data_IF_357877300640
#
_entry.id   IF_357877300640
#
_cell.length_a   1.000
_cell.length_b   1.000
_cell.length_c   1.000
_cell.angle_alpha   90.00
_cell.angle_beta   90.00
_cell.angle_gamma   90.00
#
_symmetry.space_group_name_H-M   'P 1'
#
loop_
_entity.id
_entity.type
_entity.pdbx_description
1 polymer ?
#
# COMPACT_ATOMS: atom_id res chain seq x y z
N UNK A 1 3.53 4.26 45.47
CA UNK A 1 3.19 3.93 43.91
C UNK A 1 3.36 5.02 42.74
N UNK A 2 4.23 4.78 42.23
CA UNK A 2 4.14 5.82 40.84
C UNK A 2 2.90 5.49 39.79
N UNK A 3 2.19 6.58 39.62
CA UNK A 3 1.01 6.81 38.57
C UNK A 3 1.92 6.89 37.74
N UNK A 4 1.94 6.15 36.34
CA UNK A 4 2.08 6.92 34.77
C UNK A 4 1.32 7.92 34.66
N UNK A 5 2.21 8.85 34.04
CA UNK A 5 1.46 10.10 33.37
C UNK A 5 0.94 10.04 31.84
N UNK A 6 1.21 9.07 31.90
CA UNK A 6 0.66 8.26 30.36
C UNK A 6 -0.82 7.67 30.56
N UNK A 7 -1.73 7.88 29.78
CA UNK A 7 -3.16 7.13 29.34
C UNK A 7 -2.86 5.75 29.40
N UNK A 8 -3.59 5.12 30.35
CA UNK A 8 -3.61 3.65 29.91
C UNK A 8 -3.93 2.97 28.45
N UNK A 9 -3.41 2.20 27.88
CA UNK A 9 -3.75 2.18 26.37
C UNK A 9 -5.33 1.69 26.38
N UNK A 10 -5.63 2.48 25.01
CA UNK A 10 -7.41 1.42 25.09
C UNK A 10 -7.51 0.22 25.35
N UNK A 11 -8.81 -0.31 25.61
CA UNK A 11 -9.02 -1.73 25.98
C UNK A 11 -9.15 -1.98 24.79
N UNK A 12 -8.89 -1.94 23.51
CA UNK A 12 -9.56 -3.14 22.28
C UNK A 12 -8.15 -3.83 21.89
N UNK A 13 -6.75 -4.27 23.32
CA UNK A 13 -6.03 -5.11 22.82
C UNK A 13 -6.57 -6.63 23.48
N UNK A 14 -7.74 -6.53 24.51
CA UNK A 14 -8.67 -7.47 24.96
C UNK A 14 -9.44 -8.28 23.58
N UNK A 15 -9.29 -7.72 21.97
CA UNK A 15 -10.77 -7.89 21.25
C UNK A 15 -9.31 -9.30 20.36
N UNK A 16 -8.36 -9.11 21.17
CA UNK A 16 -6.79 -9.45 19.70
C UNK A 16 -6.67 -10.97 20.45
N UNK A 17 -6.90 -11.19 21.95
CA UNK A 17 -6.93 -12.46 22.62
C UNK A 17 -6.36 -13.84 21.58
N UNK A 18 -7.56 -13.83 21.03
CA UNK A 18 -7.90 -15.29 20.34
C UNK A 18 -7.70 -15.18 18.59
N UNK A 19 -7.01 -13.84 18.55
CA UNK A 19 -6.41 -13.88 16.96
C UNK A 19 -5.62 -15.22 16.64
N UNK A 20 -4.32 -15.73 17.58
CA UNK A 20 -3.69 -17.14 17.56
C UNK A 20 -4.61 -18.36 17.05
N UNK A 21 -5.97 -18.20 17.11
CA UNK A 21 -6.88 -19.44 16.85
C UNK A 21 -7.76 -19.01 16.15
N UNK A 22 -8.39 -17.95 15.95
CA UNK A 22 -9.43 -17.11 14.72
C UNK A 22 -8.78 -16.49 14.47
N UNK A 23 -8.39 -15.92 13.14
CA UNK A 23 -7.91 -14.52 12.65
C UNK A 23 -9.18 -14.00 12.47
N UNK A 24 -10.58 -14.60 12.11
CA UNK A 24 -11.61 -13.38 12.13
C UNK A 24 -11.69 -12.81 13.12
N UNK A 25 -12.01 -12.92 14.81
CA UNK A 25 -11.90 -12.89 16.00
C UNK A 25 -12.06 -11.65 16.23
N UNK A 26 -10.65 -11.06 15.67
CA UNK A 26 -10.16 -9.47 15.51
C UNK A 26 -10.97 -8.26 14.71
N UNK A 27 -11.56 -7.50 15.49
CA UNK A 27 -12.34 -6.66 14.96
C UNK A 27 -12.15 -6.01 13.40
N UNK A 28 -12.66 -5.92 12.33
CA UNK A 28 -12.10 -5.13 11.19
C UNK A 28 -11.58 -3.53 11.58
N UNK A 29 -10.65 -3.01 11.16
CA UNK A 29 -10.24 -1.41 11.43
C UNK A 29 -10.96 -1.06 11.28
N UNK A 30 -11.73 0.02 11.75
CA UNK A 30 -12.92 1.39 11.53
C UNK A 30 -12.54 1.94 10.51
N UNK A 31 -13.69 1.80 9.61
CA UNK A 31 -14.02 2.43 8.39
C UNK A 31 -13.06 3.77 8.00
N UNK A 32 -12.47 4.24 6.78
CA UNK A 32 -11.94 5.48 6.96
C UNK A 32 -12.81 6.66 6.94
N UNK A 33 -12.50 7.47 8.14
CA UNK A 33 -13.03 8.50 8.24
C UNK A 33 -13.34 9.61 6.75
N UNK A 34 -14.63 9.63 7.08
CA UNK A 34 -15.39 10.92 6.01
C UNK A 34 -15.42 11.92 6.52
N UNK A 35 -14.88 12.50 6.28
CA UNK A 35 -15.15 14.23 6.28
C UNK A 35 -13.54 15.08 6.89
N UNK A 36 -13.37 16.28 7.77
CA UNK A 36 -12.73 16.68 8.19
C UNK A 36 -12.37 15.90 9.61
N UNK A 37 -11.05 15.57 9.35
CA UNK A 37 -10.16 14.98 11.23
C UNK A 37 -9.46 15.23 11.47
N UNK A 38 -9.28 15.41 13.15
CA UNK A 38 -8.10 16.07 13.29
C UNK A 38 -6.77 15.07 13.40
N UNK A 39 -5.46 14.73 12.73
CA UNK A 39 -4.62 14.06 12.89
C UNK A 39 -3.21 15.07 13.73
N UNK A 40 -2.67 14.71 15.31
CA UNK A 40 -2.10 15.18 15.85
C UNK A 40 -2.08 16.80 15.37
N UNK A 41 -3.17 17.41 15.94
CA UNK A 41 -3.74 18.49 16.32
C UNK A 41 -3.93 19.23 15.18
N UNK A 42 -3.70 19.19 14.01
CA UNK A 42 -4.00 19.60 12.35
C UNK A 42 -5.26 18.94 12.18
N UNK A 43 -6.30 19.78 11.68
CA UNK A 43 -7.26 19.12 10.51
C UNK A 43 -6.72 18.60 8.85
N UNK A 44 -7.07 17.67 8.86
CA UNK A 44 -6.80 16.66 7.96
C UNK A 44 -8.97 16.46 7.16
N UNK A 45 -8.65 16.66 5.48
CA UNK A 45 -10.03 16.18 4.61
C UNK A 45 -9.66 15.37 4.00
N UNK A 46 -10.87 13.98 3.98
CA UNK A 46 -10.26 12.76 3.58
C UNK A 46 -10.57 13.13 1.78
N UNK A 47 -11.22 13.91 1.35
CA UNK A 47 -11.61 14.27 0.07
C UNK A 47 -10.21 14.88 -0.73
N UNK A 48 -8.74 14.75 -0.84
CA UNK A 48 -7.57 15.25 -1.34
C UNK A 48 -8.31 15.01 -3.38
N UNK A 49 -8.88 13.97 -3.73
CA UNK A 49 -8.81 13.38 -5.14
C UNK A 49 -10.20 14.18 -5.63
N UNK A 50 -11.48 14.99 -4.75
CA UNK A 50 -12.16 15.51 -5.53
C UNK A 50 -11.44 17.21 -5.37
N UNK A 51 -11.07 17.54 -4.30
CA UNK A 51 -9.93 18.74 -4.15
C UNK A 51 -9.30 19.05 -5.42
N UNK A 52 -8.26 18.20 -5.95
CA UNK A 52 -7.53 18.11 -6.84
C UNK A 52 -8.15 18.22 -8.33
N UNK A 53 -9.06 17.57 -8.44
CA UNK A 53 -10.10 17.28 -9.75
C UNK A 53 -10.74 18.65 -9.66
N UNK A 54 -11.27 19.75 -8.67
CA UNK A 54 -11.94 20.70 -8.29
C UNK A 54 -10.81 21.76 -8.76
N UNK A 55 -9.68 21.73 -8.47
CA UNK A 55 -8.70 22.60 -9.03
C UNK A 55 -8.36 22.32 -10.49
N UNK A 56 -8.35 21.29 -10.35
CA UNK A 56 -7.35 21.35 -12.30
C UNK A 56 -9.18 22.01 -13.22
N UNK A 57 -9.86 21.74 -13.12
CA UNK A 57 -10.84 22.45 -13.91
C UNK A 57 -11.44 23.80 -13.23
N UNK A 58 -10.77 24.29 -12.40
CA UNK A 58 -10.76 25.55 -12.27
C UNK A 58 -9.66 26.15 -12.75
N UNK A 59 -8.58 25.60 -12.97
CA UNK A 59 -7.66 25.25 -13.81
C UNK A 59 -7.55 25.82 -15.33
N UNK A 60 -8.63 25.09 -15.63
CA UNK A 60 -8.72 24.76 -17.13
C UNK A 60 -9.49 26.25 -17.76
N UNK A 61 -10.38 26.23 -16.30
CA UNK A 61 -11.37 27.67 -16.92
C UNK A 61 -10.28 28.78 -16.52
N UNK A 62 -9.11 29.21 -16.08
CA UNK A 62 -8.76 30.60 -15.87
C UNK A 62 -8.02 30.26 -16.93
N UNK A 63 -7.46 28.86 -18.00
CA UNK A 63 -6.43 28.95 -19.18
C UNK A 63 -7.50 29.71 -20.27
N UNK A 64 -8.79 29.19 -20.45
CA UNK A 64 -9.72 29.33 -21.29
C UNK A 64 -9.58 31.52 -20.87
N UNK A 65 -9.91 31.94 -20.29
CA UNK A 65 -10.61 33.14 -19.38
C UNK A 65 -8.78 34.01 -20.33
N UNK A 66 -7.86 33.56 -20.03
CA UNK A 66 -6.32 33.91 -19.95
C UNK A 66 -6.87 34.85 -21.96
N UNK A 67 -6.95 33.20 -22.37
CA UNK A 67 -6.67 33.46 -23.94
C UNK A 67 -7.86 34.32 -24.26
N UNK A 68 -8.82 34.62 -23.70
CA UNK A 68 -9.79 35.47 -23.71
C UNK A 68 -9.67 36.91 -23.76
N UNK A 69 -8.85 37.01 -22.49
CA UNK A 69 -8.23 38.26 -21.75
C UNK A 69 -6.57 38.96 -22.84
N UNK A 70 -5.93 37.86 -23.31
CA UNK A 70 -5.35 38.15 -24.12
C UNK A 70 -5.45 39.05 -25.55
N UNK A 71 -6.98 38.15 -26.25
CA UNK A 71 -7.64 39.19 -27.30
C UNK A 71 -8.19 39.89 -27.20
N UNK A 72 -8.83 40.20 -26.01
CA UNK A 72 -9.89 41.47 -25.53
C UNK A 72 -9.12 42.26 -25.27
N UNK A 73 -8.52 42.46 -23.89
CA UNK A 73 -8.02 43.13 -23.12
C UNK A 73 -7.10 42.96 -22.30
N UNK A 74 -5.52 42.96 -23.48
CA UNK A 74 -4.08 42.14 -23.06
C UNK A 74 -3.84 42.74 -21.21
N UNK A 75 -4.08 44.88 -21.70
CA UNK A 75 -3.38 44.85 -19.94
C UNK A 75 -4.22 44.29 -18.75
N UNK A 76 -4.81 43.11 -18.78
CA UNK A 76 -5.53 42.50 -17.79
C UNK A 76 -5.17 41.06 -17.28
N UNK A 77 -4.16 40.62 -18.32
CA UNK A 77 -3.44 39.46 -18.07
C UNK A 77 -2.75 39.02 -17.01
N UNK A 78 -2.06 39.70 -16.61
CA UNK A 78 -0.71 39.64 -14.63
C UNK A 78 -2.02 39.44 -13.98
N UNK A 79 -2.88 40.24 -14.05
CA UNK A 79 -3.90 39.27 -12.54
C UNK A 79 -4.78 37.98 -12.66
N UNK A 80 -4.78 37.63 -14.39
CA UNK A 80 -5.31 36.11 -14.65
C UNK A 80 -4.05 35.36 -14.34
N UNK A 81 -3.15 35.43 -14.19
CA UNK A 81 -1.48 34.88 -14.23
C UNK A 81 -1.61 34.50 -13.18
N UNK A 82 -1.76 35.16 -11.71
CA UNK A 82 -1.51 35.53 -10.45
C UNK A 82 -2.44 34.47 -9.56
N UNK A 83 -3.90 34.22 -10.42
CA UNK A 83 -5.20 32.89 -9.91
C UNK A 83 -4.43 32.04 -10.70
N UNK A 84 -4.11 31.94 -11.83
CA UNK A 84 -3.55 30.76 -11.98
C UNK A 84 -2.10 30.03 -11.15
N UNK A 85 -1.46 30.86 -10.81
CA UNK A 85 -0.12 30.28 -9.78
C UNK A 85 -0.56 30.20 -8.50
N UNK A 86 -1.57 30.64 -7.74
CA UNK A 86 -2.47 30.20 -7.33
C UNK A 86 -2.80 29.23 -7.20
N UNK A 87 -3.13 28.92 -8.12
CA UNK A 87 -3.97 27.59 -8.09
C UNK A 87 -3.08 26.08 -8.63
N UNK A 88 -1.78 26.84 -8.76
CA UNK A 88 -0.76 25.69 -8.92
C UNK A 88 -0.05 25.08 -7.88
N UNK A 89 0.44 26.62 -6.97
CA UNK A 89 0.31 26.41 -5.57
C UNK A 89 -0.19 25.37 -4.69
N UNK A 90 -1.85 25.88 -4.59
CA UNK A 90 -2.50 24.44 -3.93
C UNK A 90 -2.71 23.59 -4.54
N UNK A 91 -2.64 23.38 -5.95
CA UNK A 91 -2.17 21.47 -6.65
C UNK A 91 -0.87 21.05 -6.12
N UNK A 92 0.19 21.81 -6.02
CA UNK A 92 1.54 21.29 -5.66
C UNK A 92 1.70 21.11 -3.94
N UNK A 93 0.78 21.61 -2.86
CA UNK A 93 0.56 21.53 -2.07
C UNK A 93 -0.72 20.29 -1.57
N UNK A 94 -1.69 19.88 -1.96
CA UNK A 94 -2.20 18.63 -1.98
C UNK A 94 -1.28 17.42 -2.28
N UNK A 95 -0.37 17.69 -3.92
CA UNK A 95 0.28 16.69 -4.58
C UNK A 95 1.02 16.36 -3.23
N UNK A 96 1.93 17.33 -2.31
CA UNK A 96 3.12 17.05 -1.34
C UNK A 96 2.14 16.30 -0.44
N UNK A 97 1.24 16.68 0.57
CA UNK A 97 0.47 16.21 1.23
C UNK A 97 0.27 14.46 1.09
N UNK A 98 0.03 14.36 -0.32
CA UNK A 98 -0.35 12.84 -1.05
C UNK A 98 1.21 11.59 -0.65
N UNK A 99 2.22 12.66 -0.64
CA UNK A 99 3.84 11.49 -0.94
C UNK A 99 3.87 10.62 0.24
N UNK A 100 3.26 10.74 1.43
CA UNK A 100 3.44 9.69 2.62
C UNK A 100 2.47 8.51 2.49
N UNK A 101 1.49 8.92 1.68
CA UNK A 101 0.72 8.21 1.34
C UNK A 101 0.96 6.81 0.27
N UNK A 102 1.22 7.68 -0.67
CA UNK A 102 2.12 6.66 -1.70
C UNK A 102 3.16 6.29 -1.71
N UNK A 103 4.27 6.71 -0.55
CA UNK A 103 5.13 6.00 0.02
C UNK A 103 4.71 4.45 0.79
N UNK A 104 3.48 4.33 1.74
CA UNK A 104 3.18 3.62 2.34
C UNK A 104 2.58 2.68 0.97
N UNK A 105 2.10 3.19 -0.05
CA UNK A 105 1.47 2.07 -1.38
C UNK A 105 2.55 1.08 -1.71
N UNK A 106 3.80 1.94 -1.93
CA UNK A 106 4.58 1.41 -2.93
C UNK A 106 5.65 0.36 -1.57
N UNK A 107 5.46 0.30 -1.02
CA UNK A 107 6.43 -0.30 0.42
C UNK A 107 5.36 -1.48 0.74
N UNK A 108 4.08 -1.35 0.46
CA UNK A 108 2.95 -2.39 0.94
C UNK A 108 3.48 -3.16 -0.68
N UNK A 109 3.92 -3.24 -1.72
CA UNK A 109 3.63 -3.50 -3.01
C UNK A 109 4.97 -4.43 -3.02
N UNK A 110 5.73 -3.51 -2.48
CA UNK A 110 7.26 -4.32 -2.60
C UNK A 110 6.80 -5.16 -1.68
N UNK A 111 6.68 -5.38 -0.58
CA UNK A 111 6.59 -6.35 0.63
C UNK A 111 5.55 -7.75 0.02
N UNK A 112 4.08 -7.17 -1.03
CA UNK A 112 3.66 -8.06 -1.27
C UNK A 112 4.34 -9.14 -2.44
N UNK A 113 5.31 -8.43 -3.39
CA UNK A 113 6.22 -8.91 -4.16
C UNK A 113 7.66 -9.77 -3.68
N UNK A 114 8.10 -9.50 -2.64
CA UNK A 114 9.32 -10.11 -1.51
C UNK A 114 8.04 -11.87 -1.09
N UNK A 115 7.40 -11.06 -0.66
CA UNK A 115 6.24 -12.50 -0.15
C UNK A 115 5.96 -13.28 -1.44
N UNK A 116 5.16 -13.20 -2.58
CA UNK A 116 5.05 -13.76 -3.94
C UNK A 116 6.29 -14.65 -3.91
N UNK A 117 7.90 -14.09 -4.07
CA UNK A 117 8.77 -14.78 -5.10
C UNK A 117 9.35 -15.31 -3.58
N UNK A 118 9.12 -15.49 -2.22
CA UNK A 118 9.19 -16.36 -1.27
C UNK A 118 8.69 -17.46 -1.62
N UNK A 119 7.30 -17.42 -1.36
CA UNK A 119 6.43 -18.31 -1.93
C UNK A 119 6.66 -19.56 -3.00
N UNK A 120 7.01 -19.13 -4.40
CA UNK A 120 7.93 -19.59 -5.29
C UNK A 120 9.13 -20.30 -5.02
N UNK A 121 9.69 -19.24 -4.43
CA UNK A 121 10.76 -20.54 -4.17
C UNK A 121 10.59 -21.61 -3.33
N UNK A 122 9.94 -21.43 -2.13
CA UNK A 122 9.80 -22.21 -0.98
C UNK A 122 9.16 -23.26 -2.12
N UNK A 123 8.17 -23.20 -3.06
CA UNK A 123 7.45 -24.24 -4.02
C UNK A 123 8.32 -24.74 -4.90
N UNK A 124 9.44 -24.15 -5.74
CA UNK A 124 10.32 -24.95 -6.42
C UNK A 124 11.40 -25.79 -5.28
N UNK A 125 11.55 -25.49 -4.28
CA UNK A 125 12.91 -26.09 -3.19
C UNK A 125 12.19 -27.59 -2.81
N UNK A 126 10.44 -27.27 -2.23
CA UNK A 126 9.43 -28.54 -2.54
C UNK A 126 9.41 -29.57 -3.59
N UNK A 127 9.48 -28.82 -4.87
CA UNK A 127 9.17 -29.67 -5.75
C UNK A 127 10.71 -30.22 -6.41
N UNK A 128 11.95 -30.01 -6.39
CA UNK A 128 13.18 -30.49 -6.38
C UNK A 128 13.30 -31.67 -4.89
N UNK A 129 12.94 -31.24 -4.00
CA UNK A 129 12.97 -32.45 -3.17
C UNK A 129 12.11 -33.39 -3.30
N UNK A 130 11.05 -33.69 -3.67
CA UNK A 130 9.75 -34.63 -4.36
C UNK A 130 10.96 -35.36 -5.76
N UNK A 131 11.62 -34.57 -6.47
CA UNK A 131 12.27 -35.23 -7.79
C UNK A 131 13.72 -36.10 -7.01
N UNK A 132 14.24 -35.62 -6.12
CA UNK A 132 15.25 -36.23 -5.58
C UNK A 132 14.62 -37.05 -4.72
N UNK A 133 13.87 -37.43 -4.14
CA UNK A 133 13.04 -38.38 -2.95
C UNK A 133 12.26 -39.32 -4.20
N UNK A 134 11.62 -39.21 -5.14
CA UNK A 134 11.69 -40.25 -6.10
C UNK A 134 12.55 -40.74 -6.64
N UNK A 135 13.73 -40.16 -7.41
CA UNK A 135 14.84 -40.52 -7.64
C UNK A 135 15.97 -41.68 -6.91
N UNK A 136 15.66 -41.33 -5.43
CA UNK A 136 16.35 -42.06 -4.53
C UNK A 136 15.71 -43.44 -3.93
N UNK A 137 14.56 -43.60 -4.15
CA UNK A 137 13.61 -44.61 -4.17
C UNK A 137 13.90 -45.66 -5.36
N UNK A 138 13.95 -44.76 -6.29
CA UNK A 138 14.38 -46.11 -7.85
C UNK A 138 15.77 -46.86 -7.32
N UNK A 139 16.48 -45.72 -7.30
CA UNK A 139 17.80 -46.12 -6.79
C UNK A 139 17.72 -47.20 -5.99
N UNK A 140 17.03 -47.00 -4.55
CA UNK A 140 17.55 -48.41 -4.05
C UNK A 140 16.60 -49.21 -4.01
N UNK A 141 15.19 -49.07 -5.05
CA UNK A 141 14.65 -50.10 -5.56
C UNK A 141 15.52 -51.19 -6.20
N UNK A 142 16.69 -50.07 -7.22
CA UNK A 142 17.13 -51.40 -8.18
C UNK A 142 18.46 -51.86 -7.59
N UNK A 143 18.61 -51.32 -5.87
CA UNK A 143 19.99 -51.95 -5.51
C UNK A 143 19.81 -53.19 -4.61
N UNK A 144 18.39 -52.82 -4.11
CA UNK A 144 17.93 -54.38 -3.66
C UNK A 144 17.48 -55.14 -4.22
N UNK A 145 16.73 -54.88 -5.88
CA UNK A 145 17.16 -56.50 -6.84
C UNK A 145 18.19 -56.71 -7.44
N UNK A 146 19.48 -55.97 -7.55
CA UNK A 146 20.75 -56.79 -8.02
C UNK A 146 20.90 -57.64 -6.41
N UNK A 147 20.52 -57.44 -5.04
CA UNK A 147 21.00 -57.93 -4.01
C UNK A 147 20.72 -59.52 -3.95
N UNK A 148 19.19 -59.67 -4.33
CA UNK A 148 18.51 -60.30 -4.65
C UNK A 148 19.20 -61.66 -5.72
N UNK A 149 19.73 -60.62 -6.51
CA UNK A 149 20.11 -62.03 -7.86
C UNK A 149 21.74 -62.55 -7.35
N UNK A 150 22.09 -61.53 -6.79
CA UNK A 150 23.62 -62.10 -5.66
C UNK A 150 23.52 -63.25 -4.83
N UNK A 151 22.65 -63.31 -4.28
CA UNK A 151 22.28 -63.76 -3.19
C UNK A 151 21.54 -65.67 -3.52
N UNK A 152 21.28 -65.75 -4.79
CA UNK A 152 20.64 -66.91 -6.06
C UNK A 152 21.32 -67.66 -6.52
N UNK A 153 22.93 -67.56 -5.96
CA UNK A 153 24.09 -68.13 -7.09
C UNK A 153 25.16 -68.19 -5.92
#
# INVERSE_FOLDING_TARGET
MATSTYPPPPPYYRLYKDYLQDPKSAPEPPPPIEGPFICYGANHTSYFKKELRSLNRELQLHILELADILVERPSQYARRVEEISLIFKNLHHLLNSLRPHQARATLIHILELQIQRRKQAVEDIKRRREEVQRLLKESIGTLEDNGTSFALK
#
